data_IF_557595631901
#
_entry.id   IF_557595631901
#
_cell.length_a   1.000
_cell.length_b   1.000
_cell.length_c   1.000
_cell.angle_alpha   90.00
_cell.angle_beta   90.00
_cell.angle_gamma   90.00
#
_symmetry.space_group_name_H-M   'P 1'
#
loop_
_entity.id
_entity.type
_entity.pdbx_description
1 polymer ?
#
# COMPACT_ATOMS: atom_id res chain seq x y z
N UNK A 1 17.18 -0.48 7.87
CA UNK A 1 16.62 -0.08 6.28
C UNK A 1 17.22 0.40 5.20
N UNK A 2 17.15 -0.19 4.05
CA UNK A 2 17.64 0.42 3.11
C UNK A 2 16.46 1.30 2.35
N UNK A 3 16.57 2.63 2.36
CA UNK A 3 15.50 3.37 1.51
C UNK A 3 14.98 2.73 0.18
N UNK A 4 13.75 2.16 -0.09
CA UNK A 4 13.16 1.73 -1.63
C UNK A 4 12.71 2.41 -2.86
N UNK A 5 12.17 2.88 -2.03
CA UNK A 5 11.03 4.44 -2.42
C UNK A 5 11.11 5.78 -1.74
N UNK A 6 11.19 6.74 -2.50
CA UNK A 6 10.67 7.85 -2.26
C UNK A 6 9.92 8.96 -3.33
N UNK A 7 8.85 9.35 -3.20
CA UNK A 7 8.00 10.71 -4.11
C UNK A 7 7.46 11.52 -3.46
N UNK A 8 7.97 12.89 -4.19
CA UNK A 8 6.76 13.90 -3.87
C UNK A 8 5.31 13.83 -4.52
N UNK A 9 4.98 12.78 -5.53
CA UNK A 9 4.18 12.39 -5.84
C UNK A 9 3.33 11.50 -5.50
N UNK A 10 2.12 10.98 -5.59
CA UNK A 10 1.28 9.90 -5.05
C UNK A 10 -0.03 10.46 -5.23
N UNK A 11 -1.02 9.25 -5.22
CA UNK A 11 -2.75 9.55 -5.05
C UNK A 11 -2.74 9.03 -3.86
N UNK A 12 -3.36 9.43 -3.05
CA UNK A 12 -3.83 9.20 -1.75
C UNK A 12 -5.50 8.34 -2.32
N UNK A 13 -5.61 7.24 -1.77
CA UNK A 13 -7.03 6.67 -2.16
C UNK A 13 -7.55 6.63 -0.85
N UNK A 14 -9.44 7.03 -0.47
CA UNK A 14 -9.96 7.00 0.29
C UNK A 14 -11.03 6.05 0.43
N UNK A 15 -11.17 5.22 1.38
CA UNK A 15 -12.25 4.39 1.71
C UNK A 15 -13.26 4.04 2.28
N UNK A 16 -14.20 3.89 2.46
CA UNK A 16 -15.24 4.30 3.64
C UNK A 16 -14.47 2.87 4.54
N UNK A 17 -14.35 3.66 6.17
CA UNK A 17 -13.72 2.82 6.91
C UNK A 17 -12.15 2.42 7.30
N UNK A 18 -11.64 2.55 5.92
CA UNK A 18 -9.81 2.44 6.12
C UNK A 18 -9.89 3.83 6.29
N UNK A 19 -8.31 3.89 6.85
CA UNK A 19 -7.25 4.77 6.39
C UNK A 19 -6.99 4.93 4.86
N UNK A 20 -6.23 6.44 4.64
CA UNK A 20 -5.84 6.27 3.24
C UNK A 20 -4.82 5.20 2.66
N UNK A 21 -4.69 4.40 1.35
CA UNK A 21 -4.02 4.19 1.19
C UNK A 21 -3.22 4.64 0.15
N UNK A 22 -1.68 4.78 -0.35
CA UNK A 22 -1.04 5.58 -1.04
C UNK A 22 -0.64 4.76 -2.04
N UNK A 23 -0.86 5.49 -3.40
CA UNK A 23 -0.13 4.93 -4.45
C UNK A 23 0.98 5.65 -5.08
N UNK A 24 1.83 4.97 -5.48
CA UNK A 24 3.47 5.39 -5.55
C UNK A 24 3.78 5.52 -7.21
N UNK A 25 3.79 6.23 -8.00
CA UNK A 25 4.74 5.99 -9.38
C UNK A 25 5.21 5.01 -9.29
N UNK A 26 5.36 3.64 -9.87
CA UNK A 26 6.40 2.76 -9.78
C UNK A 26 7.82 3.16 -10.27
N UNK A 27 8.11 4.53 -10.75
CA UNK A 27 9.54 5.46 -11.05
C UNK A 27 9.98 5.58 -9.90
N UNK A 28 9.33 5.28 -8.63
CA UNK A 28 9.73 6.54 -7.62
C UNK A 28 10.91 4.99 -6.64
N UNK A 29 10.13 3.73 -7.13
CA UNK A 29 11.03 2.61 -6.42
C UNK A 29 12.52 1.99 -6.85
N UNK A 30 13.39 1.96 -6.22
CA UNK A 30 15.04 1.78 -6.38
C UNK A 30 14.68 0.61 -7.66
N UNK A 31 15.91 0.82 -8.45
CA UNK A 31 15.93 -0.15 -9.34
C UNK A 31 15.81 -2.10 -8.86
N UNK A 32 15.44 -2.97 -9.24
CA UNK A 32 15.71 -4.20 -8.82
C UNK A 32 15.11 -4.41 -6.96
N UNK A 33 14.00 -3.37 -6.86
CA UNK A 33 13.08 -3.68 -5.73
C UNK A 33 12.10 -4.12 -5.98
N UNK A 34 11.26 -4.29 -6.83
CA UNK A 34 9.87 -4.60 -7.35
C UNK A 34 10.24 -6.11 -8.19
N UNK A 35 10.14 -6.94 -7.59
CA UNK A 35 10.20 -8.06 -7.95
C UNK A 35 8.74 -8.81 -7.99
N UNK A 36 8.62 -9.04 -9.42
CA UNK A 36 6.93 -9.93 -9.39
C UNK A 36 6.15 -10.86 -8.49
N UNK A 37 5.75 -11.04 -8.37
CA UNK A 37 5.30 -12.10 -7.04
C UNK A 37 3.75 -12.78 -7.33
N UNK A 38 3.95 -14.19 -6.84
CA UNK A 38 2.96 -15.13 -7.08
C UNK A 38 1.82 -14.68 -6.92
N UNK A 39 0.50 -14.95 -7.26
CA UNK A 39 -0.91 -14.74 -6.98
C UNK A 39 -1.39 -13.35 -7.15
N UNK A 40 -2.87 -13.54 -6.53
CA UNK A 40 -3.30 -12.04 -7.06
C UNK A 40 -4.47 -12.48 -6.15
N UNK A 41 -5.02 -11.08 -6.09
CA UNK A 41 -6.39 -11.04 -5.22
C UNK A 41 -7.35 -9.87 -6.20
N UNK A 42 -8.45 -10.11 -6.07
CA UNK A 42 -9.96 -8.87 -6.41
C UNK A 42 -10.48 -8.65 -5.20
N UNK A 43 -10.45 -7.02 -5.32
CA UNK A 43 -10.81 -6.04 -5.17
C UNK A 43 -12.10 -5.65 -5.90
N UNK A 44 -13.63 -5.74 -4.84
CA UNK A 44 -14.85 -5.69 -5.94
C UNK A 44 -15.01 -4.27 -6.19
N UNK A 45 -14.31 -3.11 -5.66
CA UNK A 45 -14.23 -1.85 -6.17
C UNK A 45 -13.10 -1.77 -7.27
N UNK A 46 -11.75 -2.36 -7.40
CA UNK A 46 -11.14 -1.47 -7.81
C UNK A 46 -10.42 -2.89 -9.17
N UNK A 47 -10.79 -3.75 -9.18
CA UNK A 47 -10.30 -4.87 -9.93
C UNK A 47 -9.42 -5.85 -9.78
N UNK A 48 -8.64 -6.53 -10.43
CA UNK A 48 -7.59 -7.64 -9.86
C UNK A 48 -5.91 -6.62 -9.52
N UNK A 49 -5.59 -6.97 -8.67
CA UNK A 49 -4.40 -6.62 -8.16
C UNK A 49 -3.58 -7.79 -8.57
N UNK A 50 -2.49 -7.21 -8.29
CA UNK A 50 -1.26 -8.19 -8.67
C UNK A 50 -0.22 -7.79 -7.74
N UNK A 51 0.78 -9.05 -7.26
CA UNK A 51 1.50 -8.34 -6.20
C UNK A 51 2.92 -8.34 -6.67
N UNK A 52 3.99 -7.50 -5.62
CA UNK A 52 5.07 -7.47 -5.57
C UNK A 52 5.94 -8.05 -4.32
N UNK A 53 7.04 -8.82 -4.41
CA UNK A 53 7.98 -9.03 -3.34
C UNK A 53 8.87 -7.56 -3.38
N UNK A 54 9.08 -6.92 -2.25
CA UNK A 54 10.03 -5.85 -2.07
C UNK A 54 11.51 -6.33 -1.39
N UNK A 55 12.16 -6.60 -2.31
CA UNK A 55 14.02 -7.07 -2.58
C UNK A 55 14.99 -5.89 -1.98
N UNK A 56 15.88 -6.48 -1.13
CA UNK A 56 16.91 -5.86 -1.13
C UNK A 56 17.72 -6.57 -0.87
N UNK A 57 19.24 -5.77 -0.84
CA UNK A 57 20.47 -6.89 -0.84
C UNK A 57 20.22 -7.70 0.29
N UNK A 58 19.78 -7.08 1.16
CA UNK A 58 19.54 -8.42 2.57
C UNK A 58 18.24 -8.76 3.00
N UNK A 59 17.24 -8.52 2.47
CA UNK A 59 15.95 -9.10 2.52
C UNK A 59 15.02 -9.56 1.57
N UNK A 60 14.09 -10.20 1.98
CA UNK A 60 12.84 -10.14 0.47
C UNK A 60 11.82 -10.06 1.59
N UNK A 61 10.89 -9.00 0.95
CA UNK A 61 9.51 -9.04 2.04
C UNK A 61 8.36 -9.31 0.53
N UNK A 62 8.10 -10.48 1.45
CA UNK A 62 7.06 -11.29 0.44
C UNK A 62 6.05 -10.94 0.39
N UNK A 63 5.39 -10.36 -0.86
CA UNK A 63 3.86 -9.76 -1.24
C UNK A 63 3.77 -8.66 -0.44
N UNK A 64 4.87 -7.83 -0.03
CA UNK A 64 4.79 -6.13 1.00
C UNK A 64 4.06 -5.65 -0.22
N UNK A 65 3.90 -5.56 -1.58
CA UNK A 65 3.35 -4.37 -2.41
C UNK A 65 2.44 -4.95 -3.45
N UNK A 66 1.56 -3.99 -3.92
CA UNK A 66 0.63 -4.41 -4.91
C UNK A 66 0.06 -3.31 -5.90
N UNK A 67 -0.48 -4.06 -6.74
CA UNK A 67 -0.65 -2.66 -8.07
C UNK A 67 -1.76 -3.16 -8.60
N UNK A 68 -2.69 -2.14 -9.22
CA UNK A 68 -3.87 -2.87 -10.04
C UNK A 68 -3.08 -2.33 -11.70
N UNK A 69 -3.37 -3.16 -12.29
CA UNK A 69 -2.99 -3.03 -13.59
C UNK A 69 -3.79 -2.13 -14.79
N UNK A 70 -4.60 -2.97 -14.07
CA UNK A 70 -6.12 -3.01 -15.19
C UNK A 70 -7.50 -2.71 -14.41
N UNK A 71 -7.08 -1.30 -13.42
CA UNK A 71 -8.13 -0.91 -12.33
C UNK A 71 -9.42 -0.35 -13.21
N UNK A 72 -10.71 -0.70 -12.01
CA UNK A 72 -11.93 -0.19 -13.21
C UNK A 72 -11.60 1.71 -13.13
N UNK A 73 -13.02 1.92 -13.65
CA UNK A 73 -12.90 3.25 -14.35
C UNK A 73 -12.94 4.22 -13.92
N UNK A 74 -13.40 4.35 -12.27
CA UNK A 74 -13.17 4.98 -11.17
C UNK A 74 -12.11 5.21 -10.28
N UNK A 75 -10.89 4.39 -10.59
CA UNK A 75 -9.42 3.96 -10.40
C UNK A 75 -8.48 4.30 -11.07
N UNK A 76 -8.91 4.47 -12.48
CA UNK A 76 -8.40 4.67 -13.99
C UNK A 76 -6.55 5.60 -13.20
N UNK A 77 -6.69 6.56 -12.37
CA UNK A 77 -5.44 7.57 -12.31
C UNK A 77 -4.56 6.33 -11.60
N UNK A 78 -4.51 5.10 -10.92
CA UNK A 78 -3.73 4.51 -10.27
C UNK A 78 -3.25 3.64 -11.08
N UNK A 79 -3.45 3.39 -12.38
CA UNK A 79 -3.33 2.19 -13.11
C UNK A 79 -1.75 2.11 -13.39
N UNK A 80 -1.33 1.06 -12.83
CA UNK A 80 0.05 0.25 -12.55
C UNK A 80 0.90 1.62 -11.43
N UNK A 81 0.38 1.87 -10.81
CA UNK A 81 1.21 2.51 -9.01
C UNK A 81 1.49 1.38 -8.17
N UNK A 82 2.21 1.85 -7.33
CA UNK A 82 2.19 0.69 -6.42
C UNK A 82 1.83 0.95 -5.32
N UNK A 83 1.22 0.38 -4.29
CA UNK A 83 1.09 0.55 -2.84
C UNK A 83 1.96 -0.67 -1.89
N UNK A 84 2.17 0.20 -0.63
CA UNK A 84 3.01 -1.11 0.23
C UNK A 84 2.26 -1.42 1.25
N UNK A 85 2.53 -2.23 1.75
CA UNK A 85 2.07 -3.10 3.25
C UNK A 85 3.16 -2.64 3.98
N UNK A 86 2.79 -1.15 4.30
CA UNK A 86 3.16 -1.03 6.08
C UNK A 86 3.55 -1.44 7.14
N UNK A 87 3.03 -2.51 7.76
CA UNK A 87 3.25 -3.82 8.41
C UNK A 87 4.48 -4.73 8.00
N UNK A 88 4.92 -4.75 6.75
CA UNK A 88 6.05 -5.76 6.31
C UNK A 88 6.96 -4.78 5.74
N UNK A 89 7.25 -3.81 6.33
CA UNK A 89 8.13 -3.14 5.97
C UNK A 89 9.18 -2.04 6.97
N UNK A 90 10.59 -2.26 6.92
CA UNK A 90 10.78 -1.47 8.53
C UNK A 90 10.38 0.07 8.50
N UNK A 91 9.58 1.13 7.62
CA UNK A 91 9.43 1.92 8.32
C UNK A 91 8.50 2.90 6.76
N UNK A 92 7.50 3.61 7.05
CA UNK A 92 7.07 4.23 5.79
C UNK A 92 6.09 5.71 6.54
N UNK A 93 7.11 6.67 5.71
CA UNK A 93 6.82 7.87 6.11
C UNK A 93 5.62 8.87 5.32
N UNK A 94 4.82 9.74 5.81
CA UNK A 94 4.27 10.90 4.57
C UNK A 94 4.22 12.14 5.45
N UNK A 95 5.14 13.07 4.43
CA UNK A 95 5.46 14.32 4.97
C UNK A 95 6.52 14.44 5.90
N UNK A 96 7.17 13.29 6.41
CA UNK A 96 8.12 13.55 7.56
C UNK A 96 7.52 12.68 8.76
N UNK A 97 6.20 12.20 8.75
CA UNK A 97 5.15 11.69 9.85
C UNK A 97 5.50 10.27 9.32
N UNK A 98 5.86 9.43 11.09
CA UNK A 98 6.00 7.62 10.77
C UNK A 98 4.49 7.41 10.81
N UNK A 99 3.67 6.07 10.06
CA UNK A 99 2.88 5.79 9.47
C UNK A 99 2.55 4.60 10.42
N UNK A 100 1.41 4.44 11.37
CA UNK A 100 1.17 3.37 11.83
C UNK A 100 0.19 2.73 10.74
N UNK A 101 0.71 1.38 10.40
CA UNK A 101 -0.40 0.47 10.03
C UNK A 101 -1.71 0.61 10.37
N UNK A 102 -2.40 0.57 9.31
CA UNK A 102 -3.79 -0.30 9.42
C UNK A 102 -3.75 -1.57 10.91
N UNK A 103 -4.85 -1.66 11.77
CA UNK A 103 -5.09 -2.49 12.23
C UNK A 103 -5.45 -3.86 11.50
N UNK A 104 -5.19 -5.00 12.17
CA UNK A 104 -5.47 -6.58 11.53
C UNK A 104 -4.45 -7.02 10.55
N UNK A 105 -3.71 -6.48 9.81
CA UNK A 105 -2.20 -6.53 8.89
C UNK A 105 -2.59 -7.78 8.06
N UNK A 106 -4.06 -7.09 7.38
CA UNK A 106 -4.17 -7.52 5.96
C UNK A 106 -4.64 -6.17 5.13
N UNK A 107 -5.00 -4.96 5.75
CA UNK A 107 -5.13 -4.20 4.88
C UNK A 107 -3.81 -3.29 4.67
N UNK A 108 -3.59 -2.35 3.44
CA UNK A 108 -3.00 -1.47 3.48
C UNK A 108 -2.89 -0.03 3.72
N UNK A 109 -4.00 0.29 4.21
CA UNK A 109 -4.18 1.43 5.11
C UNK A 109 -3.25 1.87 6.15
N UNK A 110 -2.60 3.41 5.62
CA UNK A 110 -1.57 4.00 6.72
C UNK A 110 -2.20 5.35 7.21
N UNK A 111 -2.22 4.94 8.67
CA UNK A 111 -2.22 5.81 9.67
C UNK A 111 -1.55 7.15 9.97
N UNK A 112 -1.71 8.35 9.71
CA UNK A 112 -1.19 9.38 10.38
C UNK A 112 -2.00 10.42 11.54
N UNK A 113 -1.47 11.45 11.91
CA UNK A 113 -1.77 12.41 12.98
C UNK A 113 -3.15 13.35 12.44
N UNK A 114 -3.53 13.42 11.33
CA UNK A 114 -3.79 14.17 10.66
C UNK A 114 -5.96 13.45 9.92
N UNK A 115 -5.16 11.51 10.28
CA UNK A 115 -6.50 11.01 9.41
C UNK A 115 -7.14 10.89 11.17
N UNK A 116 -8.17 10.86 10.78
CA UNK A 116 -9.35 10.87 11.92
C UNK A 116 -9.95 8.88 11.83
N UNK A 117 -10.10 8.11 12.87
CA UNK A 117 -10.20 7.15 13.05
C UNK A 117 -11.45 7.17 13.28
N UNK A 118 -12.65 6.23 13.89
CA UNK A 118 -12.09 4.85 14.08
C UNK A 118 -12.12 4.27 12.48
N UNK A 119 -10.94 3.21 12.77
CA UNK A 119 -10.49 1.99 11.18
C UNK A 119 -10.95 0.65 11.34
N UNK A 120 -11.23 -0.09 10.42
CA UNK A 120 -11.58 -1.23 10.31
C UNK A 120 -10.18 -2.07 10.69
N UNK A 121 -10.29 -2.90 11.03
CA UNK A 121 -9.23 -3.95 11.72
C UNK A 121 -8.97 -3.62 13.53
N UNK A 122 -9.50 -3.04 13.95
CA UNK A 122 -9.60 -2.75 15.41
C UNK A 122 -10.86 -3.78 15.88
N UNK A 123 -10.86 -4.66 17.24
CA UNK A 123 -11.82 -5.40 17.98
C UNK A 123 -13.02 -4.66 17.62
N UNK A 124 -13.86 -5.62 17.49
CA UNK A 124 -15.48 -5.54 16.74
C UNK A 124 -16.14 -4.71 15.81
N UNK A 125 -14.60 -3.90 14.89
CA UNK A 125 -14.91 -3.50 13.41
C UNK A 125 -15.33 -4.88 11.94
N UNK A 126 -15.61 -6.30 13.23
CA UNK A 126 -16.12 -7.00 11.79
C UNK A 126 -17.26 -6.46 11.05
N UNK A 127 -17.12 -6.86 9.60
CA UNK A 127 -18.60 -6.44 9.35
C UNK A 127 -18.95 -4.79 8.93
N UNK A 128 -17.79 -4.34 9.26
CA UNK A 128 -17.54 -2.70 8.61
C UNK A 128 -17.28 -2.39 7.49
#
# INVERSE_FOLDING_TARGET
>A
GQMIARTDLAWRVLETSHPPTYYLPQSCFADGVLQQAIGSSWCEWKGQASYFDLVTSSLVAPRAAWTYLKPTHGFAAIAGAIAVMAPLVDRCTVNGEEVIPQPGGFYGGWITSWVAGPFKGVPGSMGW
#
